data_IF_362849643076
#
_entry.id   IF_362849643076
#
_cell.length_a   1.000
_cell.length_b   1.000
_cell.length_c   1.000
_cell.angle_alpha   90.00
_cell.angle_beta   90.00
_cell.angle_gamma   90.00
#
_symmetry.space_group_name_H-M   'P 1'
#
loop_
_entity.id
_entity.type
_entity.pdbx_description
1 polymer ?
#
# COMPACT_ATOMS: atom_id res chain seq x y z
N UNK A 1 -30.75 11.62 -14.73
CA UNK A 1 -30.16 10.98 -15.70
C UNK A 1 -28.88 12.11 -15.98
N UNK A 2 -28.08 12.42 -14.80
CA UNK A 2 -26.71 12.88 -14.83
C UNK A 2 -25.75 12.51 -13.98
N UNK A 3 -25.83 11.12 -12.96
CA UNK A 3 -24.78 10.60 -12.21
C UNK A 3 -23.97 8.93 -13.22
N UNK A 4 -24.52 8.85 -14.23
CA UNK A 4 -23.45 7.76 -14.74
C UNK A 4 -22.56 8.43 -15.95
N UNK A 5 -22.33 9.94 -15.68
CA UNK A 5 -21.29 10.04 -16.56
C UNK A 5 -20.23 9.92 -16.40
N UNK A 6 -19.45 10.24 -14.67
CA UNK A 6 -18.50 10.04 -14.52
C UNK A 6 -17.61 8.69 -14.02
N UNK A 7 -18.60 7.54 -14.25
CA UNK A 7 -17.82 6.43 -14.04
C UNK A 7 -17.26 5.67 -14.76
N UNK A 8 -17.10 6.36 -16.26
CA UNK A 8 -16.65 6.07 -17.74
C UNK A 8 -15.27 6.62 -18.06
N UNK A 9 -14.70 7.72 -17.58
CA UNK A 9 -13.19 8.05 -17.45
C UNK A 9 -12.37 8.12 -16.68
N UNK A 10 -12.04 6.77 -16.24
CA UNK A 10 -11.03 6.34 -15.61
C UNK A 10 -9.92 5.38 -16.33
N UNK A 11 -9.65 5.81 -18.05
CA UNK A 11 -9.10 5.01 -18.32
C UNK A 11 -7.23 5.96 -17.88
N UNK A 12 -6.85 5.36 -16.79
CA UNK A 12 -5.33 5.81 -17.22
C UNK A 12 -4.39 4.80 -17.99
N UNK A 13 -4.47 5.46 -19.15
CA UNK A 13 -3.73 5.03 -19.62
C UNK A 13 -2.39 5.38 -19.11
N UNK A 14 -1.81 4.05 -18.68
CA UNK A 14 -0.59 4.11 -17.59
C UNK A 14 0.27 4.05 -19.23
N UNK A 15 1.16 4.89 -19.79
CA UNK A 15 2.03 5.26 -20.33
C UNK A 15 3.27 4.63 -19.27
N UNK A 16 3.85 3.56 -19.44
CA UNK A 16 5.75 3.00 -18.98
C UNK A 16 5.81 3.87 -17.92
N UNK A 17 4.98 3.50 -16.66
CA UNK A 17 5.68 3.40 -15.47
C UNK A 17 6.52 2.37 -15.67
N UNK A 18 7.80 1.91 -15.37
CA UNK A 18 9.15 0.89 -15.28
C UNK A 18 8.65 1.16 -13.60
N UNK A 19 7.56 0.17 -13.05
CA UNK A 19 7.81 -0.18 -11.69
C UNK A 19 8.78 -0.66 -11.89
N UNK A 20 9.70 -0.95 -11.45
CA UNK A 20 11.09 -1.65 -10.90
C UNK A 20 10.63 -1.74 -9.40
N UNK A 21 10.03 -3.71 -10.04
CA UNK A 21 9.88 -4.34 -8.85
C UNK A 21 11.13 -4.90 -8.14
N UNK A 22 11.35 -4.15 -6.88
CA UNK A 22 12.70 -4.98 -6.62
C UNK A 22 12.61 -6.19 -5.74
N UNK A 23 12.04 -7.38 -6.38
CA UNK A 23 12.15 -8.39 -6.29
C UNK A 23 12.47 -9.06 -7.57
N UNK A 24 14.10 -9.70 -7.73
CA UNK A 24 14.19 -10.43 -9.11
C UNK A 24 13.32 -11.52 -9.46
N UNK A 25 11.98 -11.12 -10.09
CA UNK A 25 11.43 -12.53 -10.47
C UNK A 25 11.83 -13.57 -10.64
N UNK A 26 12.19 -14.33 -10.09
CA UNK A 26 13.48 -16.32 -10.73
C UNK A 26 12.59 -15.79 -12.38
N UNK A 27 13.93 -15.02 -13.18
CA UNK A 27 13.67 -15.52 -14.68
C UNK A 27 13.79 -16.90 -15.45
N UNK A 28 12.80 -17.85 -15.06
CA UNK A 28 13.36 -19.06 -15.73
C UNK A 28 13.88 -18.86 -16.97
N UNK A 29 14.94 -18.74 -17.53
CA UNK A 29 16.21 -18.48 -18.55
C UNK A 29 15.44 -19.47 -19.99
N UNK A 30 14.51 -20.63 -19.55
CA UNK A 30 14.36 -21.63 -20.68
C UNK A 30 12.79 -21.11 -21.16
N UNK A 31 12.61 -20.03 -21.43
CA UNK A 31 11.58 -19.40 -22.37
C UNK A 31 10.99 -20.47 -23.59
N UNK A 32 12.03 -21.60 -24.10
CA UNK A 32 11.68 -21.91 -25.13
C UNK A 32 10.70 -23.49 -24.71
N UNK A 33 10.34 -23.93 -23.34
CA UNK A 33 9.75 -25.14 -22.98
C UNK A 33 8.32 -25.08 -22.76
N UNK A 34 8.02 -23.62 -21.75
CA UNK A 34 6.89 -23.29 -21.83
C UNK A 34 5.67 -22.72 -22.52
N UNK A 35 4.99 -22.69 -23.21
CA UNK A 35 3.76 -22.56 -23.94
C UNK A 35 3.27 -21.45 -23.11
N UNK A 36 3.10 -21.39 -21.58
CA UNK A 36 2.30 -20.52 -21.28
C UNK A 36 3.08 -20.18 -19.55
N UNK A 37 3.00 -19.11 -18.74
CA UNK A 37 3.79 -18.86 -17.39
C UNK A 37 2.68 -18.41 -16.63
N UNK A 38 2.95 -18.88 -15.33
CA UNK A 38 1.97 -18.05 -14.28
C UNK A 38 2.95 -17.82 -13.31
N UNK A 39 2.70 -16.29 -13.05
CA UNK A 39 3.53 -15.61 -11.81
C UNK A 39 2.94 -14.87 -11.03
N UNK A 40 2.35 -14.98 -9.88
CA UNK A 40 2.44 -14.60 -8.62
C UNK A 40 3.81 -13.76 -8.01
N UNK A 41 3.38 -12.60 -7.49
CA UNK A 41 4.00 -11.32 -6.91
C UNK A 41 3.12 -10.93 -5.96
N UNK A 42 3.85 -10.40 -4.64
CA UNK A 42 3.47 -9.86 -3.77
C UNK A 42 5.07 -8.66 -3.42
N UNK A 43 4.46 -7.55 -3.07
CA UNK A 43 5.22 -6.27 -2.55
C UNK A 43 4.25 -5.78 -1.17
N UNK A 44 5.02 -6.10 -0.27
CA UNK A 44 4.68 -4.83 1.05
C UNK A 44 6.18 -3.63 0.81
N UNK A 45 5.24 -2.63 1.12
CA UNK A 45 6.05 -1.22 1.66
C UNK A 45 5.74 -0.60 2.55
N UNK A 46 6.36 -0.22 3.36
CA UNK A 46 6.23 0.73 4.49
C UNK A 46 6.89 1.85 4.58
N UNK A 47 6.34 2.59 5.15
CA UNK A 47 7.15 4.38 5.03
C UNK A 47 6.68 4.81 6.46
N UNK A 48 7.86 5.76 7.33
CA UNK A 48 7.14 6.24 8.09
C UNK A 48 8.25 7.63 8.18
N UNK A 49 7.90 8.77 9.00
CA UNK A 49 9.03 9.69 9.17
C UNK A 49 9.72 9.71 10.59
N UNK A 50 8.81 8.95 11.47
CA UNK A 50 8.93 8.80 13.03
C UNK A 50 9.20 7.33 13.76
N UNK A 51 8.53 6.52 13.33
CA UNK A 51 8.41 5.17 14.06
C UNK A 51 9.80 4.35 13.36
N UNK A 52 10.62 4.08 14.69
CA UNK A 52 11.70 3.56 14.11
C UNK A 52 11.76 2.26 13.43
N UNK A 53 12.68 1.64 12.55
CA UNK A 53 12.38 -0.29 12.08
C UNK A 53 12.25 -1.13 13.06
N UNK A 54 12.49 -0.95 14.08
CA UNK A 54 12.96 -1.42 15.27
C UNK A 54 11.07 -2.24 15.94
N UNK A 55 10.60 -1.07 16.08
CA UNK A 55 9.46 -1.12 16.60
C UNK A 55 8.49 -1.56 15.51
N UNK A 56 8.63 -1.23 13.49
CA UNK A 56 7.87 -1.82 12.59
C UNK A 56 8.41 -3.48 12.66
N UNK A 57 9.80 -3.39 12.59
CA UNK A 57 9.99 -5.27 12.75
C UNK A 57 9.05 -5.94 13.99
N UNK A 58 9.48 -5.35 15.19
CA UNK A 58 8.05 -5.82 16.04
C UNK A 58 6.56 -6.11 16.17
N UNK A 59 6.08 -5.51 14.98
CA UNK A 59 4.85 -5.19 14.43
C UNK A 59 4.83 -6.53 13.31
N UNK A 60 5.53 -6.67 12.47
CA UNK A 60 5.60 -7.68 11.31
C UNK A 60 6.06 -8.86 11.60
N UNK A 61 6.93 -9.19 12.90
CA UNK A 61 7.49 -10.22 12.92
C UNK A 61 7.55 -11.20 14.12
N UNK A 62 6.59 -10.33 14.79
CA UNK A 62 6.04 -10.20 16.74
C UNK A 62 7.29 -9.84 17.25
N UNK A 63 7.19 -9.34 18.28
CA UNK A 63 8.17 -9.17 19.31
C UNK A 63 7.55 -8.26 20.50
N UNK A 64 8.51 -8.05 21.45
CA UNK A 64 7.94 -7.00 22.42
C UNK A 64 8.77 -5.22 21.93
N UNK A 65 7.90 -4.50 22.30
CA UNK A 65 8.73 -2.99 22.26
C UNK A 65 8.47 -2.61 24.00
N UNK A 66 9.69 -2.72 23.96
CA UNK A 66 10.17 -2.05 25.05
C UNK A 66 10.68 -0.29 25.40
N UNK A 67 10.80 0.22 26.24
CA UNK A 67 11.02 1.25 26.91
C UNK A 67 11.73 1.92 25.94
N UNK A 68 12.92 1.67 25.55
CA UNK A 68 13.92 2.19 24.49
C UNK A 68 13.79 2.30 23.41
N UNK A 69 12.81 1.49 22.78
CA UNK A 69 12.21 1.75 21.52
C UNK A 69 11.01 2.70 21.46
N UNK A 70 10.39 2.91 22.54
CA UNK A 70 9.54 3.49 22.68
C UNK A 70 9.97 5.05 22.73
N UNK A 71 10.85 5.28 23.48
CA UNK A 71 11.90 6.40 24.10
C UNK A 71 11.95 7.18 22.77
N UNK A 72 13.02 5.82 22.19
CA UNK A 72 13.69 6.33 20.62
C UNK A 72 12.90 7.26 19.48
N UNK A 73 12.15 6.35 19.02
CA UNK A 73 10.33 6.54 18.56
C UNK A 73 9.96 8.05 18.95
N UNK A 74 9.57 7.99 19.89
CA UNK A 74 9.10 9.02 20.65
C UNK A 74 9.76 10.68 20.31
N UNK A 75 11.28 10.33 20.49
CA UNK A 75 12.30 11.37 20.51
C UNK A 75 12.50 11.80 19.03
N UNK A 76 11.71 10.95 18.32
CA UNK A 76 11.92 11.28 16.73
C UNK A 76 10.74 12.05 16.24
N UNK A 77 9.52 12.47 17.06
CA UNK A 77 8.41 12.66 16.36
C UNK A 77 8.21 13.97 16.71
N UNK A 78 7.55 14.72 14.91
CA UNK A 78 7.37 16.34 14.93
C UNK A 78 5.79 16.29 15.81
N UNK A 79 5.57 17.49 15.68
CA UNK A 79 4.23 17.33 16.10
C UNK A 79 3.29 16.97 15.13
N UNK A 80 3.21 17.02 14.07
CA UNK A 80 2.86 15.80 13.41
C UNK A 80 3.53 14.98 11.97
N UNK A 81 3.17 13.36 12.39
CA UNK A 81 3.86 12.77 11.49
C UNK A 81 3.24 11.42 10.81
N UNK A 82 3.58 10.89 10.07
CA UNK A 82 3.18 10.21 8.97
C UNK A 82 3.50 9.04 8.82
N UNK A 83 2.61 8.12 8.40
CA UNK A 83 2.93 6.09 8.23
C UNK A 83 2.22 5.75 7.42
N UNK A 84 2.74 4.87 6.34
CA UNK A 84 1.80 4.45 5.13
C UNK A 84 2.26 2.78 5.01
N UNK A 85 1.41 2.04 5.04
CA UNK A 85 1.33 1.08 4.14
C UNK A 85 0.98 0.60 3.08
N UNK A 86 1.81 -0.29 1.93
CA UNK A 86 1.22 -0.14 0.79
C UNK A 86 1.22 -2.01 0.49
N UNK A 87 0.04 -3.00 0.30
CA UNK A 87 0.23 -4.06 -0.01
C UNK A 87 -0.48 -4.47 -1.04
N UNK A 88 0.40 -5.06 -1.66
CA UNK A 88 -0.40 -5.06 -3.51
C UNK A 88 0.06 -6.87 -3.79
N UNK A 89 -0.19 -7.09 -4.18
CA UNK A 89 -0.70 -9.04 -4.76
C UNK A 89 -1.15 -8.98 -6.23
N UNK A 90 -0.22 -9.40 -7.20
CA UNK A 90 -0.46 -9.53 -8.37
C UNK A 90 -0.39 -10.78 -9.55
N UNK A 91 -1.24 -11.45 -9.72
CA UNK A 91 -1.09 -13.02 -10.71
C UNK A 91 -1.12 -12.37 -11.83
N UNK A 92 -0.38 -12.61 -12.76
CA UNK A 92 -0.17 -12.67 -14.49
C UNK A 92 0.14 -14.23 -14.87
N UNK A 93 -0.95 -14.32 -16.05
CA UNK A 93 -0.73 -15.47 -16.95
C UNK A 93 -0.17 -14.78 -18.35
N UNK A 94 0.47 -15.59 -18.89
CA UNK A 94 1.03 -15.13 -20.12
C UNK A 94 1.30 -16.44 -20.70
N UNK A 95 0.11 -16.80 -22.19
CA UNK A 95 -0.02 -17.49 -23.08
C UNK A 95 0.79 -17.20 -24.10
N UNK A 96 2.28 -17.63 -24.52
CA UNK A 96 2.98 -17.50 -25.82
C UNK A 96 2.98 -17.86 -26.98
N UNK A 97 1.70 -19.25 -27.43
CA UNK A 97 1.04 -20.19 -27.92
C UNK A 97 0.25 -19.47 -28.75
N UNK A 98 -0.48 -18.65 -28.11
CA UNK A 98 -1.62 -18.33 -29.15
C UNK A 98 -0.99 -16.89 -29.33
N UNK A 99 -1.36 -16.57 -30.91
CA UNK A 99 -1.14 -15.78 -31.75
C UNK A 99 -2.36 -15.32 -32.20
N UNK A 100 -2.10 -13.94 -31.43
CA UNK A 100 -3.28 -12.25 -31.67
C UNK A 100 -2.53 -11.87 -32.67
N UNK A 101 -3.96 -10.98 -33.36
CA UNK A 101 -4.33 -10.78 -34.20
C UNK A 101 -3.56 -11.43 -35.67
N UNK A 102 -3.64 -12.64 -35.69
CA UNK A 102 -2.60 -13.56 -37.05
C UNK A 102 -0.83 -13.56 -36.90
N UNK A 103 -0.82 -12.79 -35.54
CA UNK A 103 0.95 -12.50 -35.80
C UNK A 103 1.42 -13.00 -34.80
N UNK A 104 2.46 -14.27 -35.15
CA UNK A 104 2.86 -15.50 -34.15
C UNK A 104 3.89 -14.74 -33.02
N UNK A 105 4.18 -13.93 -33.42
CA UNK A 105 5.21 -12.62 -32.32
C UNK A 105 4.67 -12.04 -31.00
N UNK A 106 2.94 -11.91 -31.23
CA UNK A 106 2.17 -11.72 -30.41
C UNK A 106 1.07 -12.48 -29.17
N UNK A 107 1.61 -12.88 -28.01
CA UNK A 107 0.71 -13.53 -27.74
C UNK A 107 -0.06 -12.62 -26.13
N UNK A 108 -1.10 -13.89 -25.64
CA UNK A 108 -2.07 -13.35 -24.71
C UNK A 108 -0.94 -12.88 -23.31
N UNK A 109 -2.08 -11.99 -22.62
CA UNK A 109 -1.66 -11.25 -21.21
C UNK A 109 -2.56 -11.73 -20.37
N UNK A 110 -2.87 -11.96 -19.12
CA UNK A 110 -3.60 -11.70 -18.02
C UNK A 110 -3.42 -11.17 -17.22
N UNK A 111 -3.80 -10.59 -16.43
CA UNK A 111 -3.62 -10.16 -15.30
C UNK A 111 -4.45 -9.57 -13.89
N UNK A 112 -4.49 -10.47 -12.46
CA UNK A 112 -5.48 -10.29 -11.93
C UNK A 112 -4.55 -9.46 -10.64
N UNK A 113 -5.27 -8.44 -9.56
CA UNK A 113 -4.14 -8.27 -8.77
C UNK A 113 -5.33 -7.59 -7.21
N UNK A 114 -4.76 -7.68 -6.43
CA UNK A 114 -5.76 -6.81 -5.11
C UNK A 114 -4.11 -5.61 -4.58
N UNK A 115 -4.98 -4.84 -4.14
CA UNK A 115 -3.76 -3.54 -4.50
C UNK A 115 -4.64 -3.01 -2.77
N UNK A 116 -3.86 -2.57 -1.69
CA UNK A 116 -4.38 -1.99 -0.64
C UNK A 116 -3.39 -0.95 -0.47
N UNK A 117 -3.87 0.53 0.05
CA UNK A 117 -2.78 1.74 0.68
C UNK A 117 -4.00 1.95 1.81
N UNK A 118 -2.90 2.58 2.72
CA UNK A 118 -3.03 2.69 3.73
C UNK A 118 -1.88 3.93 4.71
N UNK A 119 -2.51 4.69 4.89
CA UNK A 119 -2.02 6.03 5.38
C UNK A 119 -2.68 7.25 6.50
N UNK A 120 -1.99 6.98 7.72
CA UNK A 120 -1.85 7.80 9.00
C UNK A 120 -1.05 8.92 8.99
N UNK A 121 -1.79 9.90 9.20
CA UNK A 121 -1.41 11.33 9.64
C UNK A 121 -1.57 11.15 11.51
N UNK A 122 -0.66 11.53 11.82
CA UNK A 122 -1.02 11.70 13.39
C UNK A 122 -0.23 12.28 14.38
N UNK A 123 -0.51 13.52 15.38
CA UNK A 123 0.18 13.62 16.41
C UNK A 123 0.59 12.85 16.80
N UNK A 124 2.09 13.75 17.51
CA UNK A 124 2.90 13.27 18.42
C UNK A 124 2.04 12.22 19.73
N UNK A 125 1.38 13.07 20.66
CA UNK A 125 0.23 12.76 21.16
C UNK A 125 -0.29 11.71 21.02
N UNK A 126 -0.73 11.55 19.95
CA UNK A 126 -1.75 10.23 19.73
C UNK A 126 -0.39 9.06 19.82
N UNK A 127 0.63 9.44 19.28
CA UNK A 127 1.62 8.30 19.54
C UNK A 127 2.17 7.88 20.53
N UNK A 128 2.06 8.93 21.79
CA UNK A 128 2.58 9.05 22.78
C UNK A 128 1.30 8.07 23.85
N UNK A 129 -0.11 8.56 23.87
CA UNK A 129 -1.11 8.05 24.31
C UNK A 129 -1.25 6.54 23.91
N UNK A 130 -1.04 5.90 22.78
CA UNK A 130 -0.61 5.08 21.92
C UNK A 130 -0.09 3.84 23.20
N UNK A 131 1.30 3.85 23.35
CA UNK A 131 2.65 3.53 23.85
C UNK A 131 2.60 3.95 24.80
N UNK A 132 2.08 4.71 25.49
CA UNK A 132 2.33 4.55 26.89
C UNK A 132 0.97 5.04 27.39
N UNK A 133 0.29 5.28 26.91
CA UNK A 133 -1.28 5.65 27.69
C UNK A 133 -1.54 6.65 27.64
N UNK A 134 -2.64 7.21 28.92
CA UNK A 134 -3.01 8.57 29.43
C UNK A 134 -2.05 8.94 30.61
N UNK A 135 -1.55 8.21 31.41
CA UNK A 135 -0.97 8.60 32.36
C UNK A 135 0.35 9.42 31.88
N UNK A 136 0.90 9.43 31.27
CA UNK A 136 1.75 10.86 31.17
C UNK A 136 1.07 12.42 30.67
N UNK A 137 -0.07 12.30 30.59
CA UNK A 137 -0.75 13.41 30.35
C UNK A 137 -1.39 13.47 31.44
N UNK A 138 -1.19 12.93 32.59
CA UNK A 138 -1.42 13.65 33.98
C UNK A 138 -1.29 14.73 34.21
N UNK A 139 -2.27 16.22 34.80
CA UNK A 139 -2.40 17.26 34.95
C UNK A 139 -1.96 18.56 33.61
N UNK A 140 -2.24 17.46 32.56
CA UNK A 140 -2.08 17.73 30.87
C UNK A 140 -3.03 17.90 29.50
N UNK A 141 -2.72 17.91 28.76
CA UNK A 141 -3.56 17.87 27.51
C UNK A 141 -3.18 17.50 26.58
N UNK A 142 -3.75 15.98 26.20
CA UNK A 142 -3.20 15.54 24.94
C UNK A 142 -4.04 15.90 23.42
N UNK A 143 -3.30 16.34 22.88
CA UNK A 143 -4.22 16.62 21.34
C UNK A 143 -4.00 16.15 20.12
N UNK A 144 -5.05 15.79 19.73
CA UNK A 144 -5.13 14.74 18.52
C UNK A 144 -5.58 15.30 17.11
N UNK A 145 -5.38 16.74 16.93
CA UNK A 145 -5.89 17.66 15.98
C UNK A 145 -5.31 17.04 14.57
N UNK A 146 -5.74 17.62 13.76
CA UNK A 146 -4.40 17.17 12.54
C UNK A 146 -4.86 15.58 12.04
N UNK A 147 -5.17 14.50 13.16
CA UNK A 147 -4.88 13.16 12.56
C UNK A 147 -5.73 12.51 12.04
N UNK A 148 -5.18 12.39 10.84
CA UNK A 148 -6.40 11.59 9.68
C UNK A 148 -5.65 10.45 9.20
N UNK A 149 -7.16 8.96 9.10
CA UNK A 149 -6.68 8.03 8.07
C UNK A 149 -7.13 8.09 6.91
N UNK A 150 -6.32 7.72 5.84
CA UNK A 150 -6.82 7.22 4.97
C UNK A 150 -6.61 5.98 4.64
N UNK A 151 -7.57 5.00 4.21
CA UNK A 151 -7.04 3.80 3.25
C UNK A 151 -8.32 3.53 2.03
N UNK A 152 -7.46 2.87 1.37
CA UNK A 152 -7.95 2.50 -0.39
C UNK A 152 -7.47 1.03 -0.80
N UNK A 153 -8.78 0.20 -0.98
CA UNK A 153 -8.45 -1.01 -1.55
C UNK A 153 -9.41 -0.94 -2.71
N UNK A 154 -8.42 -1.84 -3.71
CA UNK A 154 -8.97 -2.13 -5.27
C UNK A 154 -8.85 -3.12 -5.46
N UNK A 155 -9.96 -3.52 -6.87
CA UNK A 155 -8.73 -5.15 -7.32
C UNK A 155 -8.80 -4.44 -8.96
N UNK A 156 -7.68 -4.89 -9.44
CA UNK A 156 -7.84 -4.95 -10.91
C UNK A 156 -7.44 -6.25 -11.36
N UNK A 157 -8.03 -5.92 -13.21
CA UNK A 157 -8.00 -7.22 -13.68
C UNK A 157 -7.44 -6.84 -15.30
N UNK A 158 -6.79 -6.85 -16.18
CA UNK A 158 -6.11 -6.69 -16.98
C UNK A 158 -5.99 -7.66 -18.22
N UNK A 159 -6.41 -7.35 -19.02
CA UNK A 159 -6.07 -7.96 -20.21
C UNK A 159 -5.34 -7.32 -21.47
N UNK A 160 -4.77 -7.90 -22.48
CA UNK A 160 -3.79 -7.62 -23.35
C UNK A 160 -2.92 -8.41 -24.25
N UNK A 161 -1.57 -7.72 -24.79
CA UNK A 161 -0.99 -8.88 -25.40
C UNK A 161 0.55 -8.44 -24.93
N UNK A 162 1.36 -9.14 -25.07
CA UNK A 162 2.52 -9.47 -25.42
C UNK A 162 3.56 -9.89 -26.68
N UNK A 163 4.80 -8.87 -26.97
CA UNK A 163 5.41 -8.47 -27.96
C UNK A 163 6.75 -10.05 -27.61
N UNK A 164 6.87 -11.05 -28.07
CA UNK A 164 7.37 -12.46 -27.72
C UNK A 164 9.11 -11.68 -28.25
N UNK A 165 9.01 -10.79 -29.36
CA UNK A 165 10.34 -10.54 -29.70
C UNK A 165 10.68 -9.49 -28.67
N UNK A 166 10.43 -8.50 -28.04
CA UNK A 166 10.44 -7.29 -27.07
C UNK A 166 10.48 -7.55 -26.09
N UNK A 167 9.76 -8.67 -25.71
CA UNK A 167 9.63 -9.00 -24.16
C UNK A 167 8.47 -7.93 -23.07
N UNK A 168 7.88 -7.36 -24.29
CA UNK A 168 7.12 -6.12 -24.21
C UNK A 168 5.43 -6.69 -23.96
N UNK A 169 5.08 -5.78 -22.66
CA UNK A 169 3.53 -6.22 -22.87
C UNK A 169 2.88 -4.48 -22.97
N UNK A 170 1.10 -5.07 -23.34
CA UNK A 170 0.46 -3.92 -23.29
C UNK A 170 -0.62 -4.63 -22.71
N UNK A 171 -1.46 -4.07 -21.77
CA UNK A 171 -2.53 -4.43 -21.11
C UNK A 171 -3.59 -3.05 -21.37
N UNK A 172 -5.16 -3.36 -21.20
CA UNK A 172 -5.99 -2.70 -20.55
C UNK A 172 -6.45 -2.87 -19.44
N UNK A 173 -6.55 -2.05 -18.19
CA UNK A 173 -6.80 -3.17 -17.03
C UNK A 173 -8.29 -2.11 -16.45
N UNK A 174 -9.04 -2.76 -15.92
CA UNK A 174 -10.28 -2.61 -15.29
C UNK A 174 -10.17 -2.73 -13.61
N UNK A 175 -10.46 -1.52 -13.22
CA UNK A 175 -10.30 -1.62 -11.38
C UNK A 175 -11.55 -1.13 -11.06
N UNK A 176 -12.03 -1.73 -10.09
CA UNK A 176 -13.37 -2.12 -9.19
C UNK A 176 -12.98 -1.39 -7.77
N UNK A 177 -13.15 -0.03 -7.48
CA UNK A 177 -13.06 -0.09 -5.83
C UNK A 177 -13.22 -0.32 -4.90
N UNK A 178 -13.08 -1.33 -4.06
CA UNK A 178 -13.85 -2.56 -2.73
C UNK A 178 -14.03 -1.65 -1.54
N UNK A 179 -13.13 -1.00 -1.19
CA UNK A 179 -13.38 -0.04 -0.14
C UNK A 179 -12.43 1.28 -0.43
N UNK A 180 -12.91 2.51 0.47
CA UNK A 180 -12.17 3.62 0.70
C UNK A 180 -12.55 4.05 1.93
N UNK A 181 -11.98 4.39 2.76
CA UNK A 181 -11.91 4.83 4.30
C UNK A 181 -11.30 6.36 4.08
N UNK A 182 -11.88 7.34 4.72
CA UNK A 182 -11.08 8.53 4.82
C UNK A 182 -11.90 8.93 6.65
N UNK A 183 -11.13 9.00 7.70
CA UNK A 183 -11.48 9.87 8.63
C UNK A 183 -10.33 10.87 9.20
N UNK A 184 -11.30 11.49 9.49
CA UNK A 184 -10.12 13.10 9.86
C UNK A 184 -10.46 13.57 11.05
N UNK A 185 -9.46 13.83 12.21
CA UNK A 185 -9.98 14.28 13.57
C UNK A 185 -9.53 15.75 13.56
N UNK A 186 -10.23 17.08 13.32
CA UNK A 186 -10.19 18.48 12.65
C UNK A 186 -10.05 18.64 14.42
N UNK A 187 -10.90 18.87 15.15
CA UNK A 187 -10.43 19.31 16.88
C UNK A 187 -10.72 18.37 17.73
N UNK A 188 -9.70 17.53 18.51
CA UNK A 188 -10.11 16.74 19.34
C UNK A 188 -8.45 16.99 20.53
N UNK A 189 -9.29 16.76 21.78
CA UNK A 189 -7.73 16.86 22.72
C UNK A 189 -8.76 15.77 24.03
N UNK A 190 -7.34 15.57 24.75
CA UNK A 190 -7.92 14.59 26.17
C UNK A 190 -7.11 15.41 27.12
N UNK A 191 -8.05 16.04 28.15
CA UNK A 191 -7.53 16.18 29.54
C UNK A 191 -7.44 15.40 30.63
N UNK A 192 -6.52 14.92 31.36
CA UNK A 192 -6.64 14.35 32.29
C UNK A 192 -5.99 14.77 33.54
N UNK A 193 -7.36 15.21 34.81
CA UNK A 193 -7.20 15.70 35.72
C UNK A 193 -5.94 15.34 36.56
N UNK A 194 -5.21 16.04 37.48
CA UNK A 194 -4.90 15.19 38.47
C UNK A 194 -5.62 14.89 39.45
N UNK A 195 -5.59 13.68 40.22
CA UNK A 195 -6.31 12.96 40.86
C UNK A 195 -6.30 13.58 42.38
N UNK A 196 -6.59 14.43 43.02
CA UNK A 196 -6.50 15.37 44.31
C UNK A 196 -7.27 14.16 44.98
N UNK A 197 -5.86 13.33 45.82
CA UNK A 197 -6.35 12.61 47.05
C UNK A 197 -6.52 13.61 47.94
#
# INVERSE_FOLDING_TARGET
>A
MIRILNSILAVSISLLAYSQSMLPLVQDTNINANNHEISISGVGDYQSTSIGKDITKSFIYGGFIDEAMKLSSSNRHDEINRFGIDLNTEIVYKNHKLNLFKDSLKGLVVKGGVYNFSSLIYSKDLFDMAFYGNGMFTGDTAYFTGSQFNSLAFQKVGIGWLNKKSKSSFSLNFIGVNNYLNGLINESYLYQSQSVD
#
